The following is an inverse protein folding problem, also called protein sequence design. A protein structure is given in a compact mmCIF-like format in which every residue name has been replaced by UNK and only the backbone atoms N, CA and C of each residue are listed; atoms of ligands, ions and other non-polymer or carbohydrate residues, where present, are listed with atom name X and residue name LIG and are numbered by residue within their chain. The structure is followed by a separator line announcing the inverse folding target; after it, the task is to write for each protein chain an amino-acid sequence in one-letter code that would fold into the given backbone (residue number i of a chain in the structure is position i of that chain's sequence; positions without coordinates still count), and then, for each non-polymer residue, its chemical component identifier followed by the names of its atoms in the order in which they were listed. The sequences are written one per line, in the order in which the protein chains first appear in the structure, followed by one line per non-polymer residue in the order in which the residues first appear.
data_IF_669714469624
#
_entry.id   IF_669714469624
#
_cell.length_a   1.000
_cell.length_b   1.000
_cell.length_c   1.000
_cell.angle_alpha   90.00
_cell.angle_beta   90.00
_cell.angle_gamma   90.00
#
_symmetry.space_group_name_H-M   'P 1'
#
loop_
_entity.id
_entity.type
_entity.pdbx_description
1 polymer ?
#
# COMPACT_ATOMS: atom_id res chain seq x y z
N UNK A 1 -21.38 -5.84 44.66
CA UNK A 1 -20.21 -4.58 44.36
C UNK A 1 -19.27 -5.55 43.91
N UNK A 2 -18.00 -5.10 43.17
CA UNK A 2 -16.68 -5.48 43.18
C UNK A 2 -16.46 -6.40 41.65
N UNK A 3 -16.34 -5.50 40.87
CA UNK A 3 -15.27 -5.74 39.76
C UNK A 3 -14.91 -6.51 38.32
N UNK A 4 -15.11 -6.25 37.54
CA UNK A 4 -14.89 -6.92 36.29
C UNK A 4 -13.44 -7.51 35.97
N UNK A 5 -13.21 -8.53 35.58
CA UNK A 5 -11.66 -8.83 35.02
C UNK A 5 -11.83 -9.94 33.76
N UNK A 6 -11.81 -8.72 32.60
CA UNK A 6 -12.09 -9.70 31.24
C UNK A 6 -10.49 -10.29 31.14
N UNK A 7 -10.20 -11.27 31.04
CA UNK A 7 -9.02 -11.53 30.32
C UNK A 7 -9.06 -12.18 29.27
N UNK A 8 -8.68 -11.16 28.33
CA UNK A 8 -8.53 -11.21 27.24
C UNK A 8 -7.06 -11.56 26.78
N UNK A 9 -7.23 -13.13 26.10
CA UNK A 9 -6.20 -13.80 25.62
C UNK A 9 -5.78 -13.47 24.42
N UNK A 10 -5.60 -11.85 23.97
CA UNK A 10 -4.92 -11.93 22.85
C UNK A 10 -3.16 -11.60 22.79
N UNK A 11 -2.53 -12.46 22.33
CA UNK A 11 -1.01 -12.23 22.49
C UNK A 11 -0.78 -11.53 21.34
N UNK A 12 0.22 -10.61 21.64
CA UNK A 12 0.66 -9.58 20.54
C UNK A 12 1.65 -10.48 19.55
N UNK A 13 1.57 -9.95 18.43
CA UNK A 13 2.07 -10.06 16.75
C UNK A 13 3.19 -10.93 16.61
N UNK A 14 2.50 -12.03 16.55
CA UNK A 14 4.12 -13.04 15.38
C UNK A 14 3.90 -12.27 13.95
N UNK A 15 5.25 -11.84 13.85
CA UNK A 15 5.97 -11.52 12.74
C UNK A 15 5.45 -12.71 11.66
N UNK A 16 4.36 -11.84 10.68
CA UNK A 16 4.03 -12.82 9.48
C UNK A 16 5.28 -13.70 8.95
N UNK A 17 5.94 -14.17 9.21
CA UNK A 17 7.01 -15.16 8.39
C UNK A 17 6.59 -14.58 6.74
N UNK A 18 7.68 -14.31 6.71
CA UNK A 18 7.69 -13.89 4.60
C UNK A 18 7.59 -15.15 4.23
N UNK A 19 6.26 -15.58 4.01
CA UNK A 19 6.06 -17.17 3.09
C UNK A 19 7.00 -17.50 2.01
N UNK A 20 7.99 -18.47 2.46
CA UNK A 20 8.50 -18.77 1.16
C UNK A 20 7.83 -19.09 0.00
N UNK A 21 7.61 -17.91 -1.07
CA UNK A 21 7.12 -18.35 -2.24
C UNK A 21 7.25 -19.11 -3.38
N UNK A 22 7.02 -19.79 -3.75
CA UNK A 22 7.35 -20.50 -5.14
C UNK A 22 8.97 -20.05 -5.84
N UNK A 23 9.76 -20.21 -6.19
CA UNK A 23 10.71 -19.64 -7.16
C UNK A 23 9.99 -18.77 -8.27
N UNK A 24 9.43 -19.33 -8.43
CA UNK A 24 8.99 -19.05 -10.28
C UNK A 24 7.66 -17.92 -9.97
N UNK A 25 7.16 -17.29 -9.31
CA UNK A 25 6.65 -16.21 -8.69
C UNK A 25 6.92 -15.08 -7.87
N UNK A 26 8.37 -15.29 -7.55
CA UNK A 26 8.99 -14.24 -6.51
C UNK A 26 9.13 -13.34 -7.70
N UNK A 27 9.59 -13.40 -9.01
CA UNK A 27 10.31 -12.04 -10.07
C UNK A 27 8.83 -11.34 -10.02
N UNK A 28 7.49 -11.84 -10.33
CA UNK A 28 6.86 -11.32 -10.99
C UNK A 28 6.23 -10.16 -9.70
N UNK A 29 6.11 -10.63 -8.61
CA UNK A 29 6.07 -10.16 -7.15
C UNK A 29 6.79 -8.99 -7.15
N UNK A 30 8.23 -9.21 -7.24
CA UNK A 30 9.68 -8.11 -6.98
C UNK A 30 9.14 -6.92 -8.17
N UNK A 31 8.39 -7.29 -9.15
CA UNK A 31 8.02 -6.37 -10.58
C UNK A 31 7.16 -5.60 -10.01
N UNK A 32 5.79 -6.06 -9.29
CA UNK A 32 5.14 -5.74 -8.89
C UNK A 32 5.03 -4.58 -7.79
N UNK A 33 6.07 -5.40 -6.93
CA UNK A 33 5.77 -4.27 -5.85
C UNK A 33 6.82 -2.93 -6.08
N UNK A 34 7.86 -3.01 -6.95
CA UNK A 34 8.81 -2.71 -7.52
C UNK A 34 7.98 -0.95 -8.28
N UNK A 35 7.50 -1.65 -9.13
CA UNK A 35 6.04 -0.60 -9.73
C UNK A 35 5.46 0.43 -8.83
N UNK A 36 4.84 -0.61 -7.81
CA UNK A 36 4.20 0.49 -6.60
C UNK A 36 4.79 1.43 -6.51
N UNK A 37 6.44 1.08 -5.84
CA UNK A 37 6.83 2.30 -5.08
C UNK A 37 7.61 2.93 -5.57
N UNK A 38 7.14 2.55 -7.01
CA UNK A 38 7.83 3.92 -8.29
C UNK A 38 6.58 4.75 -8.04
N UNK A 39 5.21 4.11 -8.47
CA UNK A 39 4.41 5.07 -8.79
C UNK A 39 3.77 6.01 -6.96
N UNK A 40 4.36 5.41 -5.75
CA UNK A 40 4.02 5.76 -4.70
C UNK A 40 4.72 7.21 -4.58
N UNK A 41 6.23 6.70 -4.57
CA UNK A 41 7.12 7.71 -4.98
C UNK A 41 7.04 9.09 -5.87
N UNK A 42 6.56 8.99 -7.18
CA UNK A 42 6.23 9.93 -7.89
C UNK A 42 5.26 11.19 -7.45
N UNK A 43 4.29 9.84 -6.36
CA UNK A 43 3.13 10.92 -6.16
C UNK A 43 3.68 11.55 -4.75
N UNK A 44 4.48 11.32 -3.84
CA UNK A 44 4.86 11.76 -2.81
C UNK A 44 5.82 12.94 -3.30
N UNK A 45 6.67 12.62 -4.34
CA UNK A 45 7.35 13.84 -4.68
C UNK A 45 6.74 15.25 -5.15
N UNK A 46 5.18 14.47 -5.82
CA UNK A 46 4.77 15.73 -6.73
C UNK A 46 4.29 16.48 -5.92
N UNK A 47 3.47 15.58 -4.60
CA UNK A 47 2.62 16.16 -3.53
C UNK A 47 3.67 17.26 -2.61
N UNK A 48 5.09 16.56 -2.60
CA UNK A 48 5.95 18.04 -2.20
C UNK A 48 6.27 19.16 -2.58
N UNK A 49 6.50 19.28 -3.85
CA UNK A 49 6.33 19.78 -5.02
C UNK A 49 5.07 21.37 -4.86
N UNK A 50 4.37 20.53 -4.80
CA UNK A 50 3.09 21.22 -4.65
C UNK A 50 3.04 22.22 -3.45
N UNK A 51 3.35 21.42 -2.00
CA UNK A 51 3.32 21.81 -0.77
C UNK A 51 4.53 22.79 -1.40
N UNK A 52 5.21 22.92 -1.49
CA UNK A 52 6.78 24.28 -1.78
C UNK A 52 6.84 25.33 -2.48
N UNK A 53 5.38 25.07 -3.26
CA UNK A 53 5.36 26.13 -4.68
C UNK A 53 4.21 26.84 -4.72
N UNK A 54 3.36 26.19 -4.07
CA UNK A 54 1.93 27.33 -3.94
C UNK A 54 1.85 28.10 -3.12
N UNK A 55 1.75 29.09 -3.25
CA UNK A 55 1.66 30.50 -2.37
C UNK A 55 -0.38 30.33 -1.93
N UNK A 56 -0.89 30.06 -3.11
CA UNK A 56 -2.33 29.92 -3.68
C UNK A 56 -3.20 28.64 -2.59
N UNK A 57 -3.59 28.64 -1.59
CA UNK A 57 -4.44 27.60 -0.43
C UNK A 57 -5.97 26.54 -2.06
N UNK A 58 -6.20 27.76 -1.85
CA UNK A 58 -7.20 26.61 -3.14
C UNK A 58 -6.51 26.10 -4.40
N UNK A 59 -5.93 26.71 -5.03
CA UNK A 59 -5.18 26.39 -5.80
C UNK A 59 -3.83 25.04 -5.66
N UNK A 60 -3.70 25.15 -4.88
CA UNK A 60 -2.87 23.95 -4.21
C UNK A 60 -3.68 22.55 -3.69
N UNK A 61 -4.85 23.11 -3.24
CA UNK A 61 -5.93 21.58 -2.69
C UNK A 61 -6.55 21.17 -3.81
N UNK A 62 -6.98 22.21 -4.70
CA UNK A 62 -7.20 21.29 -6.29
C UNK A 62 -6.41 20.56 -7.03
N UNK A 63 -4.87 21.09 -7.25
CA UNK A 63 -3.79 20.41 -7.51
C UNK A 63 -3.69 19.32 -6.73
N UNK A 64 -3.64 19.12 -5.79
CA UNK A 64 -3.29 17.71 -4.28
C UNK A 64 -4.37 16.79 -4.40
N UNK A 65 -5.66 17.01 -4.98
CA UNK A 65 -6.91 16.30 -5.24
C UNK A 65 -6.67 15.82 -6.28
N UNK A 66 -6.41 16.46 -7.52
CA UNK A 66 -6.04 15.90 -8.92
C UNK A 66 -4.80 15.03 -8.86
N UNK A 67 -3.85 15.24 -8.18
CA UNK A 67 -2.84 14.39 -7.68
C UNK A 67 -3.02 12.83 -7.22
N UNK A 68 -3.99 12.89 -6.56
CA UNK A 68 -4.05 12.24 -5.31
C UNK A 68 -5.29 11.38 -6.21
N UNK A 69 -6.04 11.52 -6.91
CA UNK A 69 -7.39 10.42 -7.93
C UNK A 69 -5.92 9.50 -8.88
N UNK A 70 -5.42 10.52 -9.61
CA UNK A 70 -4.56 10.15 -10.57
C UNK A 70 -3.37 9.07 -9.87
N UNK A 71 -2.86 9.28 -8.58
CA UNK A 71 -2.45 8.46 -8.22
C UNK A 71 -3.33 6.82 -7.69
N UNK A 72 -4.10 7.16 -7.36
CA UNK A 72 -5.27 5.70 -6.83
C UNK A 72 -5.83 5.17 -8.48
N UNK A 73 -5.90 6.24 -9.42
CA UNK A 73 -5.92 5.18 -10.67
C UNK A 73 -4.55 4.31 -11.02
N UNK A 74 -3.88 5.29 -11.32
CA UNK A 74 -2.38 4.05 -11.75
C UNK A 74 -1.94 3.24 -10.45
N UNK A 75 -2.60 3.66 -9.51
CA UNK A 75 -2.35 2.15 -8.40
C UNK A 75 -3.01 1.45 -8.35
N UNK A 76 -4.15 1.25 -8.65
CA UNK A 76 -5.39 0.17 -8.69
C UNK A 76 -5.04 -1.12 -9.20
N UNK A 77 -4.84 -1.25 -10.82
CA UNK A 77 -4.77 -2.24 -11.17
C UNK A 77 -3.33 -3.03 -10.99
N UNK A 78 -2.26 -2.33 -10.32
CA UNK A 78 -1.35 -3.11 -9.50
C UNK A 78 -1.84 -3.83 -8.47
N UNK A 79 -2.27 -3.22 -7.54
CA UNK A 79 -2.92 -3.23 -6.68
C UNK A 79 -3.85 -4.92 -6.52
N UNK A 80 -4.69 -4.76 -7.55
CA UNK A 80 -5.54 -5.74 -8.11
C UNK A 80 -4.94 -6.91 -8.61
N UNK A 81 -3.60 -6.83 -9.99
CA UNK A 81 -2.67 -8.04 -9.90
C UNK A 81 -2.22 -8.17 -8.64
N UNK A 82 -1.74 -7.54 -7.67
CA UNK A 82 -0.71 -8.52 -6.46
C UNK A 82 -1.81 -9.26 -5.47
N UNK A 83 -3.02 -8.98 -5.53
CA UNK A 83 -4.47 -9.60 -4.79
C UNK A 83 -4.21 -10.65 -5.34
N UNK A 84 -4.80 -11.05 -6.38
CA UNK A 84 -4.74 -12.41 -7.51
C UNK A 84 -3.10 -12.84 -7.26
N UNK A 85 -2.29 -12.37 -7.66
CA UNK A 85 -0.93 -13.18 -7.42
C UNK A 85 -0.72 -13.66 -5.94
N UNK A 86 -1.01 -12.69 -4.84
CA UNK A 86 -1.33 -13.50 -3.63
C UNK A 86 -2.29 -14.68 -3.38
N UNK A 87 -3.22 -14.77 -4.29
CA UNK A 87 -4.37 -15.71 -4.01
C UNK A 87 -3.80 -17.24 -4.54
N UNK A 88 -2.98 -16.99 -5.50
CA UNK A 88 -2.66 -17.88 -6.99
C UNK A 88 -1.55 -18.66 -5.68
N UNK A 89 -0.61 -17.94 -4.90
CA UNK A 89 0.57 -18.45 -4.59
C UNK A 89 -0.31 -19.10 -2.92
N UNK A 90 -1.20 -18.62 -2.39
CA UNK A 90 -1.89 -18.98 -1.34
C UNK A 90 -2.27 -20.73 -1.66
N UNK A 91 -3.27 -20.86 -2.96
CA UNK A 91 -4.34 -21.61 -3.87
C UNK A 91 -2.99 -22.98 -3.75
N UNK A 92 -1.84 -22.65 -3.81
CA UNK A 92 -0.54 -23.85 -4.41
C UNK A 92 -0.35 -24.41 -2.97
N UNK A 93 -0.59 -24.22 -1.97
CA UNK A 93 0.14 -24.67 -0.49
C UNK A 93 -0.89 -26.14 -0.49
#
# INVERSE_FOLDING_TARGET
MDDTQLSRNNKPGEPSQPRMYSPTDKPLLQSLLSTLADIDFEYEQARDKVNKHSPDLNLKIRILEKLKAQHQERRTPYIQQLAILQERMISRE
#
